data_IF_471102369201
#
_entry.id   IF_471102369201
#
_cell.length_a   1.000
_cell.length_b   1.000
_cell.length_c   1.000
_cell.angle_alpha   90.00
_cell.angle_beta   90.00
_cell.angle_gamma   90.00
#
_symmetry.space_group_name_H-M   'P 1'
#
loop_
_entity.id
_entity.type
_entity.pdbx_description
1 polymer ?
#
# COMPACT_ATOMS: atom_id res chain seq x y z
N UNK A 1 12.28 -6.05 26.32
CA UNK A 1 12.27 -4.82 25.59
C UNK A 1 11.36 -4.65 25.00
N UNK A 2 10.60 -3.35 24.90
CA UNK A 2 9.42 -3.02 24.11
C UNK A 2 9.81 -2.44 22.95
N UNK A 3 9.51 -2.87 21.80
CA UNK A 3 9.86 -3.02 20.59
C UNK A 3 9.24 -1.74 20.23
N UNK A 4 10.12 -0.52 20.14
CA UNK A 4 9.85 0.86 19.65
C UNK A 4 9.02 0.85 17.85
N UNK A 5 8.11 1.58 17.76
CA UNK A 5 7.89 1.34 15.98
C UNK A 5 7.52 3.05 15.59
N UNK A 6 7.30 3.45 14.21
CA UNK A 6 7.40 4.85 14.07
C UNK A 6 6.85 4.56 12.70
N UNK A 7 5.34 4.89 12.34
CA UNK A 7 4.76 5.18 11.04
C UNK A 7 4.97 6.11 10.63
N UNK A 8 5.41 6.42 9.53
CA UNK A 8 5.74 8.10 8.49
C UNK A 8 4.36 7.84 7.35
N UNK A 9 3.76 8.56 7.18
CA UNK A 9 2.61 8.56 6.78
C UNK A 9 1.16 8.02 7.38
N UNK A 10 1.16 8.19 8.58
CA UNK A 10 -0.17 7.61 9.00
C UNK A 10 -1.39 8.03 8.83
N UNK A 11 -1.64 8.97 8.40
CA UNK A 11 -2.72 9.56 8.43
C UNK A 11 -3.15 9.34 6.50
N UNK A 12 -2.42 8.19 5.85
CA UNK A 12 -2.71 7.88 4.63
C UNK A 12 -3.54 6.41 4.69
N UNK A 13 -4.34 6.00 3.88
CA UNK A 13 -5.18 4.84 3.52
C UNK A 13 -4.46 3.52 4.69
N UNK A 14 -3.45 2.94 4.08
CA UNK A 14 -2.91 2.37 4.82
C UNK A 14 -2.45 2.27 6.39
N UNK A 15 -1.69 3.55 6.49
CA UNK A 15 -1.08 3.76 7.57
C UNK A 15 -2.18 4.25 9.03
N UNK A 16 -3.60 4.02 8.61
CA UNK A 16 -4.28 4.29 9.72
C UNK A 16 -4.67 3.23 10.04
N UNK A 17 -5.00 2.44 9.41
CA UNK A 17 -5.45 1.20 9.78
C UNK A 17 -3.67 0.29 10.20
N UNK A 18 -2.95 0.35 9.43
CA UNK A 18 -1.54 -0.49 10.26
C UNK A 18 -1.36 0.59 11.79
N UNK A 19 -1.89 1.57 11.64
CA UNK A 19 -1.47 2.30 13.33
C UNK A 19 -2.19 1.71 14.11
N UNK A 20 -3.65 1.35 13.62
CA UNK A 20 -4.76 0.08 14.77
C UNK A 20 -3.94 -0.70 15.21
N UNK A 21 -3.70 -1.38 14.04
CA UNK A 21 -3.22 -2.94 14.25
C UNK A 21 -1.76 -2.90 14.68
N UNK A 22 -0.86 -2.04 14.72
CA UNK A 22 -0.14 -1.93 15.44
C UNK A 22 -0.08 -2.00 16.63
N UNK A 23 -0.69 -0.71 17.37
CA UNK A 23 -1.14 -0.92 18.61
C UNK A 23 -1.76 -1.80 19.24
N UNK A 24 -2.61 -2.38 18.58
CA UNK A 24 -3.24 -3.38 19.21
C UNK A 24 -2.24 -4.66 19.37
N UNK A 25 -1.47 -4.63 18.80
CA UNK A 25 -0.32 -6.15 19.15
C UNK A 25 0.83 -5.39 19.86
N UNK A 26 1.53 -4.33 19.76
CA UNK A 26 2.57 -3.82 20.42
C UNK A 26 2.34 -2.94 21.72
N UNK A 27 1.09 -2.25 22.05
CA UNK A 27 0.50 -1.65 22.75
C UNK A 27 0.85 -0.02 22.47
N UNK A 28 -0.35 0.57 22.50
CA UNK A 28 -0.69 2.10 22.59
C UNK A 28 1.17 2.64 22.44
N UNK A 29 1.44 2.77 23.48
CA UNK A 29 3.03 3.68 23.76
C UNK A 29 3.82 3.42 23.13
N UNK A 30 4.01 2.28 22.04
CA UNK A 30 4.98 1.70 21.24
C UNK A 30 4.98 1.81 20.26
N UNK A 31 3.93 2.36 19.92
CA UNK A 31 3.80 2.93 18.39
C UNK A 31 3.60 4.25 18.16
N UNK A 32 4.41 5.36 17.21
CA UNK A 32 4.52 6.68 17.00
C UNK A 32 3.94 6.54 15.61
N UNK A 33 3.09 7.28 15.47
CA UNK A 33 2.31 7.75 14.13
C UNK A 33 2.86 9.00 13.90
N UNK A 34 2.68 9.26 12.53
CA UNK A 34 3.34 10.24 11.84
C UNK A 34 3.19 11.12 10.66
N UNK A 35 2.60 12.26 10.84
CA UNK A 35 2.09 12.25 9.25
C UNK A 35 2.77 14.10 9.06
N UNK A 36 2.80 14.60 7.43
CA UNK A 36 2.99 15.82 7.86
C UNK A 36 1.70 16.82 7.88
N UNK A 37 0.57 16.30 7.77
CA UNK A 37 -0.74 17.07 8.84
C UNK A 37 -1.16 17.17 9.80
N UNK A 38 -1.34 17.97 10.51
CA UNK A 38 -2.06 17.49 12.18
C UNK A 38 -3.69 16.80 11.77
N UNK A 39 -4.09 16.19 12.76
CA UNK A 39 -5.22 15.47 12.58
C UNK A 39 -5.94 15.71 14.14
N UNK A 40 -6.94 15.34 13.81
CA UNK A 40 -7.96 15.45 15.03
C UNK A 40 -8.43 14.09 15.24
N UNK A 41 -7.77 12.87 14.39
CA UNK A 41 -8.69 11.65 14.06
C UNK A 41 -8.49 10.82 15.55
N UNK A 42 -9.19 10.26 15.81
CA UNK A 42 -9.70 9.66 17.16
C UNK A 42 -8.30 8.45 17.40
N UNK A 43 -7.82 7.98 16.28
CA UNK A 43 -6.71 6.77 16.08
C UNK A 43 -6.00 7.30 16.17
N UNK A 44 -5.54 8.29 15.56
CA UNK A 44 -3.92 8.79 15.68
C UNK A 44 -4.01 10.09 17.24
N UNK A 45 -5.04 10.30 17.68
CA UNK A 45 -4.67 11.14 19.03
C UNK A 45 -4.80 9.75 20.43
N UNK A 46 -5.05 8.47 20.06
CA UNK A 46 -5.19 7.33 21.00
C UNK A 46 -4.00 6.84 21.85
N UNK A 47 -2.84 7.17 21.18
CA UNK A 47 -1.37 7.12 21.14
C UNK A 47 -0.34 8.49 21.13
N UNK A 48 0.98 7.97 21.00
CA UNK A 48 1.97 8.70 20.49
C UNK A 48 2.03 9.78 18.84
N UNK A 49 1.77 10.85 18.68
CA UNK A 49 1.90 11.33 17.84
C UNK A 49 2.72 12.62 17.21
N UNK A 50 3.25 12.54 16.13
CA UNK A 50 4.07 13.85 15.73
C UNK A 50 3.85 13.91 14.32
N UNK A 51 3.77 15.63 14.78
CA UNK A 51 3.87 16.17 13.01
C UNK A 51 5.26 16.06 12.32
N UNK A 52 5.32 15.78 11.45
CA UNK A 52 7.12 15.19 11.04
C UNK A 52 6.87 14.70 9.14
N UNK A 53 7.92 15.86 8.49
CA UNK A 53 7.80 15.97 7.07
C UNK A 53 8.99 14.69 6.91
N UNK A 54 8.54 13.47 6.42
CA UNK A 54 9.70 12.71 6.36
C UNK A 54 10.85 12.93 5.08
N UNK A 55 10.44 13.98 4.36
CA UNK A 55 11.56 14.68 3.86
C UNK A 55 12.88 15.44 4.04
N UNK A 56 12.27 16.07 5.84
CA UNK A 56 13.06 17.00 6.97
C UNK A 56 14.13 15.94 7.38
N UNK A 57 15.64 14.80 7.02
CA UNK A 57 16.06 14.12 7.70
C UNK A 57 16.56 14.45 9.39
N UNK A 58 16.92 15.59 9.82
CA UNK A 58 16.96 16.11 11.08
C UNK A 58 15.81 15.91 11.61
N UNK A 59 14.92 16.13 11.60
CA UNK A 59 13.60 16.25 12.34
C UNK A 59 13.06 14.75 12.70
N UNK A 60 13.15 13.99 11.17
CA UNK A 60 13.23 12.54 11.46
C UNK A 60 13.92 11.56 12.27
N UNK A 61 15.60 11.78 12.04
CA UNK A 61 16.83 11.69 13.21
C UNK A 61 15.96 12.00 14.83
N UNK A 62 15.90 13.20 15.06
CA UNK A 62 15.49 13.61 16.64
C UNK A 62 14.00 12.98 16.80
N UNK A 63 12.76 12.30 16.42
CA UNK A 63 11.76 11.31 16.38
C UNK A 63 12.48 10.16 16.92
N UNK A 64 13.13 9.43 16.29
CA UNK A 64 13.82 8.32 16.10
C UNK A 64 14.97 8.18 17.23
N UNK A 65 15.28 9.09 17.56
CA UNK A 65 15.97 9.25 18.89
C UNK A 65 15.51 9.58 20.25
N UNK A 66 14.36 10.47 19.99
CA UNK A 66 13.83 10.82 21.41
C UNK A 66 12.89 9.15 21.62
N UNK A 67 12.27 8.87 20.86
CA UNK A 67 11.44 7.33 21.41
C UNK A 67 11.84 6.33 21.10
N UNK A 68 13.22 6.53 20.77
CA UNK A 68 14.37 5.11 20.56
C UNK A 68 13.24 3.86 19.11
N UNK A 69 12.95 4.84 18.31
CA UNK A 69 12.44 3.50 17.44
C UNK A 69 13.58 2.97 16.82
N UNK A 70 13.34 1.12 16.80
CA UNK A 70 13.78 0.27 16.62
C UNK A 70 13.17 -0.26 14.45
N UNK A 71 11.80 0.39 14.62
CA UNK A 71 11.32 -0.18 13.50
C UNK A 71 10.30 0.75 12.85
N UNK A 72 10.51 0.81 11.28
CA UNK A 72 10.19 2.38 11.10
C UNK A 72 8.97 1.70 9.58
N UNK A 73 7.89 1.61 9.89
CA UNK A 73 6.78 1.72 8.42
C UNK A 73 7.01 2.89 7.70
N UNK A 74 7.66 3.44 6.52
CA UNK A 74 7.82 4.21 5.45
C UNK A 74 6.28 4.17 4.54
N UNK A 75 5.47 4.64 4.94
CA UNK A 75 3.89 4.72 4.36
C UNK A 75 3.54 6.09 3.46
N UNK A 76 4.70 6.94 3.74
CA UNK A 76 4.62 8.55 3.54
C UNK A 76 5.22 8.12 1.57
N UNK A 77 4.21 8.42 0.66
CA UNK A 77 4.37 8.67 -0.88
C UNK A 77 3.36 9.41 -1.26
N UNK A 78 3.90 9.74 -2.44
CA UNK A 78 2.81 10.41 -3.65
C UNK A 78 2.14 9.42 -4.64
N UNK A 79 1.34 8.88 -4.67
CA UNK A 79 0.62 8.08 -5.40
C UNK A 79 0.52 8.23 -6.70
N UNK A 80 -0.05 7.25 -7.66
CA UNK A 80 0.29 7.21 -9.38
C UNK A 80 -0.56 8.04 -9.74
N UNK A 81 -1.78 8.64 -9.73
CA UNK A 81 -2.62 9.50 -10.45
C UNK A 81 -2.31 11.13 -10.00
N UNK A 82 -1.48 10.97 -8.45
CA UNK A 82 -1.62 12.09 -8.06
C UNK A 82 0.16 12.53 -9.02
N UNK A 83 1.05 11.77 -8.73
CA UNK A 83 2.47 11.73 -9.33
C UNK A 83 2.34 12.13 -10.75
N UNK A 84 1.65 12.10 -11.49
CA UNK A 84 1.71 12.13 -13.09
C UNK A 84 1.10 13.64 -13.10
N UNK A 85 0.42 14.10 -12.66
CA UNK A 85 0.38 15.87 -12.36
C UNK A 85 1.61 16.62 -11.73
N UNK A 86 2.63 16.28 -11.25
CA UNK A 86 4.05 16.08 -10.72
C UNK A 86 4.74 15.51 -10.13
N UNK A 87 5.70 15.14 -11.43
CA UNK A 87 6.38 13.95 -11.16
C UNK A 87 7.75 13.98 -10.73
N UNK A 88 8.58 15.29 -10.84
CA UNK A 88 9.46 15.47 -10.08
C UNK A 88 9.00 15.87 -8.67
N UNK A 89 8.30 16.26 -8.35
CA UNK A 89 8.08 16.46 -6.79
C UNK A 89 7.26 14.75 -6.28
N UNK A 90 6.53 14.20 -7.22
CA UNK A 90 6.50 12.82 -6.65
C UNK A 90 8.38 11.93 -6.29
N UNK A 91 9.20 12.04 -7.55
CA UNK A 91 10.13 11.40 -7.56
C UNK A 91 11.11 11.85 -6.61
N UNK A 92 10.90 12.90 -6.14
CA UNK A 92 11.97 13.25 -4.92
C UNK A 92 11.36 12.72 -3.61
N UNK A 93 9.89 12.94 -3.30
CA UNK A 93 9.16 12.49 -1.85
C UNK A 93 9.76 10.84 -2.13
N UNK A 94 9.16 10.57 -2.96
CA UNK A 94 8.80 8.76 -2.71
C UNK A 94 10.85 8.23 -2.69
N UNK A 95 11.67 8.91 -3.03
CA UNK A 95 13.18 8.37 -3.57
C UNK A 95 14.21 9.23 -1.82
N UNK A 96 13.40 10.48 -1.44
CA UNK A 96 14.59 10.96 -0.74
C UNK A 96 14.33 10.36 0.83
N UNK A 97 12.64 10.17 0.99
CA UNK A 97 12.13 9.42 2.25
C UNK A 97 12.86 8.04 2.34
N UNK A 98 12.96 7.52 1.15
CA UNK A 98 13.35 6.16 1.53
C UNK A 98 14.77 6.23 1.81
N UNK A 99 15.74 6.78 1.28
CA UNK A 99 17.03 6.78 1.51
C UNK A 99 17.35 7.66 2.96
N UNK A 100 16.30 8.23 3.40
CA UNK A 100 16.85 8.72 4.59
C UNK A 100 16.58 7.47 5.44
N UNK A 101 15.70 7.03 5.68
CA UNK A 101 15.22 5.94 6.31
C UNK A 101 16.38 4.29 6.41
N UNK A 102 16.48 4.17 4.76
CA UNK A 102 17.49 3.41 4.68
C UNK A 102 18.98 3.48 5.20
N UNK A 103 19.71 5.12 5.03
CA UNK A 103 20.91 5.62 5.19
C UNK A 103 20.73 5.23 7.40
N UNK A 104 19.65 5.37 7.68
CA UNK A 104 19.01 5.62 9.12
C UNK A 104 19.56 3.81 9.87
N UNK A 105 19.07 3.19 8.89
CA UNK A 105 19.00 2.11 8.98
C UNK A 105 20.83 1.23 8.50
N UNK A 106 21.64 1.55 7.80
CA UNK A 106 22.28 1.51 7.75
C UNK A 106 23.73 1.89 9.18
N UNK A 107 23.57 3.16 9.53
CA UNK A 107 23.86 3.50 10.52
C UNK A 107 23.25 3.25 11.43
N UNK A 108 22.97 2.06 11.87
CA UNK A 108 21.63 1.69 12.83
C UNK A 108 21.92 2.02 14.09
N UNK A 109 20.94 3.12 13.56
CA UNK A 109 19.83 3.84 14.25
C UNK A 109 18.52 3.49 14.26
N UNK A 110 18.34 2.73 13.56
CA UNK A 110 17.15 1.67 13.50
C UNK A 110 17.72 0.31 12.82
N UNK A 111 16.37 -0.71 13.31
CA UNK A 111 16.97 -2.49 12.88
C UNK A 111 16.36 -2.62 11.87
N UNK A 112 15.14 -2.11 11.37
CA UNK A 112 14.20 -2.97 10.34
C UNK A 112 13.07 -1.88 10.05
N UNK A 113 13.23 -2.16 8.37
CA UNK A 113 12.00 -1.16 7.15
C UNK A 113 11.02 -2.37 6.89
N UNK A 114 9.37 -1.49 6.93
CA UNK A 114 9.14 -2.01 6.28
C UNK A 114 8.57 -0.74 5.12
N UNK A 115 8.88 -1.38 4.07
CA UNK A 115 8.70 -0.16 2.84
C UNK A 115 7.63 -0.61 1.69
N UNK A 116 6.03 -0.62 0.97
CA UNK A 116 5.60 -0.48 0.30
C UNK A 116 5.81 -0.35 -1.27
N UNK A 117 5.76 -1.70 -2.10
CA UNK A 117 6.21 -1.78 -3.21
C UNK A 117 4.93 -1.20 -4.22
N UNK A 118 4.40 -1.74 -5.61
CA UNK A 118 2.96 -1.66 -5.95
C UNK A 118 3.24 -2.42 -6.80
N UNK A 119 2.38 -3.50 -8.01
CA UNK A 119 2.13 -3.82 -9.42
C UNK A 119 2.72 -2.43 -10.54
N UNK A 120 2.83 -1.48 -9.81
CA UNK A 120 2.89 -0.53 -10.99
C UNK A 120 4.56 -0.27 -11.01
N UNK A 121 5.18 -1.17 -10.51
CA UNK A 121 6.31 -1.66 -11.11
C UNK A 121 6.30 -2.23 -11.92
N UNK A 122 5.67 -2.93 -12.64
CA UNK A 122 5.08 -3.93 -13.82
C UNK A 122 5.11 -2.54 -15.31
N UNK A 123 4.59 -3.27 -15.96
CA UNK A 123 4.40 -2.47 -17.57
C UNK A 123 4.16 -2.62 -18.31
N UNK A 124 4.22 -2.71 -20.08
CA UNK A 124 3.39 -3.30 -21.17
C UNK A 124 4.11 -4.45 -21.59
N UNK A 125 5.71 -4.27 -21.07
CA UNK A 125 6.30 -5.66 -21.39
C UNK A 125 6.06 -6.77 -20.43
N UNK A 126 5.19 -6.59 -19.39
CA UNK A 126 4.81 -8.01 -18.10
C UNK A 126 3.98 -8.63 -18.85
N UNK A 127 4.00 -10.18 -18.48
CA UNK A 127 3.18 -11.05 -18.73
C UNK A 127 1.38 -10.97 -18.03
N UNK A 128 0.37 -10.77 -18.73
CA UNK A 128 -0.56 -10.21 -18.12
C UNK A 128 -1.27 -10.74 -17.05
N UNK A 129 -1.14 -12.45 -17.03
CA UNK A 129 -2.28 -12.99 -16.28
C UNK A 129 -0.57 -13.80 -15.63
N UNK A 130 -0.90 -14.22 -14.44
CA UNK A 130 -0.38 -14.65 -12.96
C UNK A 130 1.10 -14.29 -12.92
N UNK A 131 1.12 -13.02 -13.15
CA UNK A 131 2.65 -12.21 -13.72
C UNK A 131 3.86 -12.83 -12.27
N UNK A 132 4.66 -13.68 -12.94
CA UNK A 132 5.53 -14.04 -11.40
C UNK A 132 6.22 -13.24 -10.96
N UNK A 133 6.93 -13.54 -9.63
CA UNK A 133 7.81 -12.60 -9.04
C UNK A 133 9.00 -11.91 -9.40
N UNK A 134 9.40 -13.14 -10.96
CA UNK A 134 10.82 -12.13 -11.43
C UNK A 134 10.28 -12.14 -12.67
N UNK A 135 10.13 -11.30 -13.16
CA UNK A 135 9.39 -10.74 -14.76
C UNK A 135 10.17 -9.55 -15.42
N UNK A 136 10.46 -9.16 -16.60
CA UNK A 136 10.94 -7.71 -16.84
C UNK A 136 9.77 -6.86 -16.37
N UNK A 137 10.31 -5.82 -15.75
CA UNK A 137 9.48 -4.60 -14.95
C UNK A 137 9.71 -3.27 -16.15
N UNK A 138 9.08 -2.50 -16.22
CA UNK A 138 9.31 -1.46 -17.22
C UNK A 138 7.97 -0.93 -17.21
N UNK A 139 7.77 -0.22 -15.78
CA UNK A 139 6.47 1.17 -15.51
C UNK A 139 6.88 2.30 -16.69
N UNK A 140 5.71 2.55 -16.91
CA UNK A 140 5.54 3.70 -17.54
C UNK A 140 4.82 4.74 -16.78
N UNK A 141 4.66 4.47 -15.84
CA UNK A 141 3.70 5.74 -14.52
C UNK A 141 5.65 6.25 -13.67
N UNK A 142 5.54 7.30 -13.18
CA UNK A 142 6.42 8.45 -12.64
C UNK A 142 6.82 7.34 -11.36
N UNK A 143 5.33 7.18 -10.56
CA UNK A 143 5.15 5.95 -9.64
C UNK A 143 5.42 5.23 -9.20
N UNK A 144 5.43 4.11 -10.31
CA UNK A 144 6.42 2.95 -10.92
C UNK A 144 7.84 3.16 -11.01
N UNK A 145 8.33 4.29 -11.58
CA UNK A 145 9.73 4.19 -11.72
C UNK A 145 9.89 4.34 -10.46
N UNK A 146 9.33 5.39 -9.41
CA UNK A 146 10.09 5.39 -8.51
C UNK A 146 10.20 4.57 -6.90
N UNK A 147 8.84 2.86 -7.43
CA UNK A 147 8.88 2.09 -6.56
C UNK A 147 9.94 0.58 -7.69
N UNK A 148 10.11 0.57 -8.50
CA UNK A 148 11.16 -0.07 -9.08
C UNK A 148 12.50 0.21 -8.78
N UNK A 149 12.71 1.61 -8.68
CA UNK A 149 13.85 2.02 -8.23
C UNK A 149 14.37 1.98 -7.10
N UNK A 150 13.68 2.10 -5.79
CA UNK A 150 13.21 2.29 -4.21
C UNK A 150 13.63 0.51 -4.01
N UNK A 151 12.47 -0.60 -4.86
CA UNK A 151 13.10 -2.26 -5.19
C UNK A 151 14.24 -2.17 -5.07
N UNK A 152 15.08 -1.78 -5.89
CA UNK A 152 16.88 -1.83 -6.80
C UNK A 152 17.66 -1.60 -5.60
N UNK A 153 16.86 -0.25 -5.27
CA UNK A 153 18.00 0.37 -3.43
C UNK A 153 17.86 -0.62 -2.28
N UNK A 154 16.45 -0.81 -1.80
CA UNK A 154 16.55 -1.71 -0.76
C UNK A 154 17.01 -2.94 -0.83
N UNK A 155 17.44 -3.64 -2.25
CA UNK A 155 17.99 -4.98 -2.33
C UNK A 155 19.57 -4.75 -2.45
N UNK A 156 19.92 -3.60 -3.32
CA UNK A 156 21.42 -2.87 -2.95
C UNK A 156 21.92 -2.64 -1.41
N UNK A 157 21.11 -1.97 -0.45
CA UNK A 157 21.34 -1.34 0.89
C UNK A 157 20.89 -2.78 1.68
N UNK A 158 20.62 -3.67 1.63
CA UNK A 158 20.57 -5.42 2.15
C UNK A 158 21.89 -6.06 1.80
N UNK A 159 21.68 -5.92 0.69
CA UNK A 159 23.22 -6.31 0.01
C UNK A 159 24.98 -6.20 0.52
N UNK A 160 24.78 -5.04 0.23
CA UNK A 160 25.91 -4.32 0.83
C UNK A 160 25.94 -4.04 2.30
N UNK A 161 25.11 -3.39 3.28
CA UNK A 161 25.11 -3.12 4.22
C UNK A 161 24.60 -3.64 5.25
N UNK A 162 23.85 -4.88 4.72
CA UNK A 162 23.02 -6.00 5.43
C UNK A 162 21.34 -5.59 6.32
N UNK A 163 21.08 -4.18 5.40
CA UNK A 163 19.97 -3.61 6.27
C UNK A 163 18.47 -4.36 5.98
N UNK A 164 18.10 -4.77 7.06
CA UNK A 164 16.35 -5.55 6.82
C UNK A 164 15.25 -4.56 6.68
N UNK A 165 15.33 -4.83 4.66
CA UNK A 165 13.95 -4.47 4.71
C UNK A 165 13.41 -5.14 3.91
N UNK A 166 11.98 -4.98 4.31
CA UNK A 166 11.03 -6.07 3.94
C UNK A 166 9.98 -5.38 2.89
N UNK A 167 9.39 -5.85 2.11
CA UNK A 167 8.33 -4.94 1.19
C UNK A 167 7.73 -6.00 0.67
N UNK A 168 6.22 -5.41 0.38
CA UNK A 168 4.95 -5.80 -0.32
C UNK A 168 4.94 -5.45 -1.88
N UNK A 169 4.54 -5.82 -3.13
CA UNK A 169 4.30 -5.34 -4.08
C UNK A 169 2.57 -5.63 -3.94
N UNK A 170 1.69 -4.28 -3.05
CA UNK A 170 0.56 -4.16 -3.15
C UNK A 170 -0.51 -3.82 -4.34
N UNK A 171 -1.44 -4.81 -4.67
CA UNK A 171 -2.50 -4.73 -5.70
C UNK A 171 -2.80 -3.75 -5.34
N UNK A 172 -4.03 -3.24 -6.14
CA UNK A 172 -5.13 -2.38 -5.49
C UNK A 172 -5.79 -2.43 -4.45
N UNK A 173 -5.77 -1.43 -3.41
CA UNK A 173 -6.11 -1.65 -2.02
C UNK A 173 -7.98 -0.99 -1.94
N UNK A 174 -8.51 -1.75 -1.01
CA UNK A 174 -9.84 -1.34 -0.89
C UNK A 174 -9.94 -1.39 0.76
N UNK A 175 -10.45 0.06 0.89
CA UNK A 175 -11.11 0.08 2.37
C UNK A 175 -12.03 0.63 2.50
N UNK A 176 -12.86 0.64 3.51
CA UNK A 176 -14.06 1.33 4.30
C UNK A 176 -13.61 2.58 4.98
N UNK A 177 -12.73 2.32 5.62
CA UNK A 177 -12.12 3.33 6.59
C UNK A 177 -11.42 4.69 6.16
N UNK A 178 -11.37 4.92 5.24
CA UNK A 178 -10.62 6.40 4.22
C UNK A 178 -10.98 6.30 3.23
N UNK A 179 -11.37 7.13 2.68
CA UNK A 179 -11.56 7.98 1.05
C UNK A 179 -10.14 7.97 0.42
N UNK A 180 -10.30 7.74 -0.85
CA UNK A 180 -9.34 7.30 -1.86
C UNK A 180 -8.46 8.40 -2.10
N UNK A 181 -7.37 7.98 -2.10
CA UNK A 181 -5.72 8.74 -2.23
C UNK A 181 -5.60 9.55 -3.63
N UNK A 182 -5.99 9.42 -4.79
CA UNK A 182 -5.68 9.25 -6.03
C UNK A 182 -5.32 8.33 -6.73
N UNK A 183 -4.97 7.08 -6.08
CA UNK A 183 -4.58 5.80 -7.28
C UNK A 183 -5.75 5.67 -8.39
N UNK A 184 -4.86 4.93 -8.94
CA UNK A 184 -5.78 4.70 -10.37
C UNK A 184 -6.80 3.43 -9.84
N UNK A 185 -6.25 2.39 -9.31
CA UNK A 185 -7.14 1.50 -8.55
C UNK A 185 -8.85 2.05 -7.50
N UNK A 186 -8.71 3.35 -7.11
CA UNK A 186 -9.92 4.13 -6.57
C UNK A 186 -10.85 3.95 -6.99
N UNK A 187 -11.18 3.39 -8.03
CA UNK A 187 -12.79 3.55 -8.48
C UNK A 187 -13.40 2.17 -7.40
N UNK A 188 -12.22 1.93 -7.10
CA UNK A 188 -13.23 0.13 -6.46
C UNK A 188 -13.50 0.80 -5.00
N UNK A 189 -12.82 1.63 -4.65
CA UNK A 189 -13.81 2.66 -2.98
C UNK A 189 -14.76 3.41 -3.42
N UNK A 190 -14.61 4.26 -4.54
CA UNK A 190 -15.32 5.04 -5.20
C UNK A 190 -16.90 4.70 -5.02
N UNK A 191 -16.75 3.65 -5.94
CA UNK A 191 -18.19 2.89 -6.61
C UNK A 191 -18.83 2.53 -5.03
N UNK A 192 -18.71 2.16 -3.98
CA UNK A 192 -19.24 1.95 -2.87
C UNK A 192 -19.74 3.20 -2.22
N UNK A 193 -19.19 4.49 -1.74
CA UNK A 193 -19.79 5.64 -1.47
C UNK A 193 -20.67 6.12 -1.96
N UNK A 194 -20.30 5.97 -3.36
CA UNK A 194 -21.47 6.35 -4.67
C UNK A 194 -22.51 5.42 -4.95
N UNK A 195 -22.42 3.81 -4.57
CA UNK A 195 -23.33 3.18 -4.46
C UNK A 195 -24.32 3.42 -3.89
N UNK A 196 -23.88 3.93 -2.32
CA UNK A 196 -24.81 4.43 -1.17
C UNK A 196 -25.58 5.37 -1.17
N UNK A 197 -24.65 6.68 -1.70
CA UNK A 197 -25.07 7.75 -1.58
C UNK A 197 -26.25 8.21 -2.72
N UNK A 198 -25.70 7.48 -3.96
CA UNK A 198 -26.33 8.34 -5.43
C UNK A 198 -27.14 7.27 -5.87
N UNK A 199 -26.90 5.94 -5.54
CA UNK A 199 -27.59 4.55 -6.10
C UNK A 199 -26.74 4.52 -7.64
N UNK A 200 -25.93 4.99 -7.85
CA UNK A 200 -24.97 5.30 -9.54
C UNK A 200 -23.27 5.31 -9.41
N UNK A 201 -23.09 5.12 -10.04
CA UNK A 201 -21.28 5.64 -10.04
C UNK A 201 -20.76 5.22 -11.81
N UNK A 202 -20.09 6.64 -11.97
CA UNK A 202 -19.24 6.97 -13.24
C UNK A 202 -17.86 6.47 -12.96
N UNK A 203 -17.99 5.05 -13.55
CA UNK A 203 -16.23 4.57 -13.67
C UNK A 203 -15.45 5.22 -14.64
N UNK A 204 -14.04 5.69 -14.22
CA UNK A 204 -13.11 6.20 -14.83
C UNK A 204 -12.05 5.39 -15.29
N UNK A 205 -12.60 3.66 -15.50
CA UNK A 205 -11.69 2.94 -16.01
C UNK A 205 -12.97 2.02 -16.73
N UNK A 206 -12.61 1.33 -17.60
CA UNK A 206 -13.51 0.73 -18.99
C UNK A 206 -13.90 -0.37 -18.18
N UNK A 207 -15.46 -1.33 -18.71
CA UNK A 207 -15.63 -2.15 -17.87
C UNK A 207 -15.27 -3.27 -17.95
N UNK A 208 -14.28 -3.78 -18.56
CA UNK A 208 -13.62 -4.88 -18.70
C UNK A 208 -12.22 -4.93 -18.18
N UNK A 209 -11.84 -3.25 -17.87
CA UNK A 209 -10.10 -3.30 -17.35
C UNK A 209 -9.90 -3.98 -15.77
N UNK A 210 -9.37 -5.30 -16.06
CA UNK A 210 -8.85 -6.42 -15.13
C UNK A 210 -7.71 -5.20 -13.97
N UNK A 211 -7.99 -5.79 -12.86
CA UNK A 211 -6.70 -5.38 -12.18
C UNK A 211 -6.53 -6.39 -10.97
N UNK A 212 -5.51 -6.88 -10.59
CA UNK A 212 -5.23 -7.30 -9.20
C UNK A 212 -6.11 -6.04 -7.74
N UNK A 213 -6.68 -7.27 -6.86
CA UNK A 213 -7.11 -5.97 -6.03
C UNK A 213 -6.81 -6.98 -4.67
N UNK A 214 -6.97 -6.47 -3.38
CA UNK A 214 -7.18 -6.67 -1.75
C UNK A 214 -7.52 -5.80 -1.12
N UNK A 215 -8.30 -6.63 -0.42
CA UNK A 215 -8.99 -5.97 0.69
C UNK A 215 -8.18 -5.31 1.57
N UNK A 216 -8.23 -4.11 2.63
CA UNK A 216 -7.43 -3.62 3.31
C UNK A 216 -6.69 -4.74 4.48
N UNK A 217 -7.91 -5.53 4.98
CA UNK A 217 -7.67 -6.43 6.22
C UNK A 217 -6.49 -7.38 6.09
N UNK A 218 -6.53 -8.10 4.56
CA UNK A 218 -5.55 -8.59 4.02
C UNK A 218 -4.15 -8.45 3.70
N UNK A 219 -3.92 -6.64 3.33
CA UNK A 219 -2.94 -5.90 3.43
C UNK A 219 -2.20 -5.98 4.45
N UNK A 220 -2.94 -5.47 5.65
CA UNK A 220 -2.19 -5.01 7.05
C UNK A 220 -1.77 -6.44 7.43
N UNK A 221 -2.94 -7.98 7.50
CA UNK A 221 -2.31 -8.76 7.98
C UNK A 221 -1.11 -9.50 7.02
N UNK A 222 -1.07 -8.67 5.74
CA UNK A 222 0.43 -9.31 4.86
C UNK A 222 1.93 -8.76 5.39
N UNK A 223 1.42 -7.49 5.61
CA UNK A 223 2.22 -6.29 6.28
C UNK A 223 2.51 -6.90 7.62
N UNK A 224 2.09 -7.10 8.45
CA UNK A 224 2.43 -7.73 10.25
C UNK A 224 3.18 -9.22 9.41
N UNK A 225 2.58 -9.90 9.02
CA UNK A 225 2.94 -11.36 8.68
C UNK A 225 4.27 -11.45 7.96
N UNK A 226 4.78 -10.57 7.02
CA UNK A 226 6.08 -10.65 6.64
C UNK A 226 7.09 -9.80 7.57
N UNK A 227 6.19 -8.69 8.51
CA UNK A 227 7.18 -8.04 9.24
C UNK A 227 7.66 -9.27 10.59
N UNK A 228 6.92 -9.79 10.46
CA UNK A 228 7.08 -10.92 12.11
C UNK A 228 8.00 -11.96 11.34
N UNK A 229 7.78 -12.62 10.19
CA UNK A 229 8.34 -13.75 9.65
C UNK A 229 9.96 -13.75 9.97
N UNK A 230 10.00 -15.15 10.24
CA UNK A 230 11.37 -15.81 10.52
C UNK A 230 12.83 -14.83 9.29
N UNK A 231 13.66 -14.24 9.56
CA UNK A 231 14.54 -13.19 8.64
C UNK A 231 15.10 -14.41 7.98
N UNK A 232 15.59 -15.64 8.19
CA UNK A 232 16.38 -16.85 7.95
C UNK A 232 14.88 -17.17 6.24
N UNK A 233 14.14 -17.37 6.18
CA UNK A 233 12.90 -17.85 5.59
C UNK A 233 12.64 -16.26 4.42
N UNK A 234 12.73 -15.46 4.26
CA UNK A 234 12.69 -14.55 3.86
C UNK A 234 13.52 -14.05 2.66
N UNK A 235 13.67 -13.64 1.66
CA UNK A 235 14.24 -13.38 0.28
C UNK A 235 14.45 -11.98 0.91
N UNK A 236 15.63 -11.44 1.86
CA UNK A 236 15.48 -10.01 1.91
C UNK A 236 16.29 -9.27 0.87
N UNK A 237 15.64 -8.02 0.73
CA UNK A 237 16.18 -6.70 0.12
C UNK A 237 14.88 -7.05 -1.01
N UNK A 238 13.81 -7.97 -1.46
CA UNK A 238 12.99 -8.17 -2.39
C UNK A 238 11.65 -8.12 -2.13
N UNK A 239 10.77 -7.50 -2.71
CA UNK A 239 9.32 -6.84 -3.06
C UNK A 239 8.88 -7.86 -3.39
N UNK A 240 7.99 -8.82 -2.50
CA UNK A 240 6.95 -10.11 -2.78
C UNK A 240 5.80 -9.53 -3.35
N UNK A 241 5.64 -10.05 -4.78
CA UNK A 241 3.83 -10.16 -4.68
C UNK A 241 3.34 -10.58 -3.97
N UNK A 242 2.08 -10.11 -3.53
CA UNK A 242 0.97 -10.58 -3.18
C UNK A 242 -0.40 -10.14 -3.77
N UNK A 243 -1.27 -11.50 -3.56
CA UNK A 243 -2.48 -11.57 -4.67
C UNK A 243 -3.58 -11.65 -3.48
N UNK A 244 -4.61 -11.55 -3.89
CA UNK A 244 -6.13 -11.86 -3.35
C UNK A 244 -7.25 -12.51 -4.25
N UNK A 245 -7.19 -11.69 -5.22
CA UNK A 245 -8.71 -11.14 -6.15
C UNK A 245 -8.49 -10.51 -7.44
N UNK A 246 -8.54 -10.87 -8.40
CA UNK A 246 -9.00 -9.95 -9.48
C UNK A 246 -10.28 -9.90 -10.44
N UNK A 247 -11.14 -8.65 -10.33
CA UNK A 247 -11.75 -8.40 -11.02
C UNK A 247 -11.95 -6.87 -11.66
N UNK A 248 -12.63 -6.50 -12.65
CA UNK A 248 -12.82 -5.57 -13.13
C UNK A 248 -14.11 -4.55 -12.92
N UNK A 249 -14.60 -3.81 -13.10
CA UNK A 249 -15.38 -2.35 -12.48
C UNK A 249 -16.63 -3.08 -13.11
N UNK A 250 -16.98 -3.73 -14.23
CA UNK A 250 -18.00 -4.27 -14.39
C UNK A 250 -18.72 -5.88 -13.25
N UNK A 251 -17.38 -6.62 -13.17
CA UNK A 251 -17.51 -7.70 -12.04
C UNK A 251 -17.96 -7.02 -10.94
N UNK A 252 -17.03 -6.35 -10.33
CA UNK A 252 -17.43 -5.47 -8.82
C UNK A 252 -18.87 -4.83 -8.86
N UNK A 253 -18.96 -4.10 -10.03
CA UNK A 253 -20.49 -4.00 -9.62
C UNK A 253 -21.88 -4.51 -9.82
N UNK A 254 -21.55 -5.87 -10.79
CA UNK A 254 -22.11 -6.77 -10.27
C UNK A 254 -22.28 -7.32 -9.21
N UNK A 255 -21.23 -7.60 -8.44
CA UNK A 255 -21.50 -8.16 -7.12
C UNK A 255 -22.05 -7.33 -6.08
N UNK A 256 -21.80 -5.93 -6.33
CA UNK A 256 -22.76 -5.04 -5.63
C UNK A 256 -24.09 -4.68 -5.91
N UNK A 257 -24.62 -4.91 -7.32
CA UNK A 257 -26.16 -5.43 -7.45
C UNK A 257 -26.63 -6.57 -6.77
N UNK A 258 -26.10 -7.62 -6.29
CA UNK A 258 -26.29 -8.79 -5.49
C UNK A 258 -27.21 -8.44 -4.30
N UNK A 259 -26.41 -6.88 -3.53
CA UNK A 259 -26.95 -6.44 -2.37
C UNK A 259 -27.76 -5.23 -2.48
N UNK A 260 -27.87 -4.46 -3.98
CA UNK A 260 -28.05 -3.56 -4.01
C UNK A 260 -28.64 -3.75 -5.51
N UNK A 261 -29.90 -4.49 -5.97
CA UNK A 261 -30.34 -4.15 -7.38
C UNK A 261 -30.42 -3.31 -8.15
N UNK A 262 -30.83 -2.19 -7.60
CA UNK A 262 -30.77 -0.91 -8.03
C UNK A 262 -29.58 -0.01 -8.71
N UNK A 263 -28.53 -0.21 -8.23
CA UNK A 263 -27.54 0.34 -8.52
C UNK A 263 -27.07 0.57 -10.20
N UNK A 264 -26.71 1.78 -10.31
CA UNK A 264 -26.30 1.45 -11.97
C UNK A 264 -25.02 2.38 -12.41
N UNK A 265 -24.58 1.85 -13.15
CA UNK A 265 -23.08 1.90 -13.58
C UNK A 265 -22.84 2.64 -14.88
N UNK A 266 -22.17 3.51 -15.02
CA UNK A 266 -21.38 3.77 -16.41
C UNK A 266 -20.46 4.10 -16.84
N UNK A 267 -19.59 4.59 -17.78
CA UNK A 267 -18.05 4.13 -18.33
C UNK A 267 -17.59 5.68 -18.58
N UNK A 268 -16.78 5.93 -18.38
CA UNK A 268 -15.87 6.99 -19.12
C UNK A 268 -14.78 7.39 -18.38
N UNK A 269 -13.76 6.56 -19.67
CA UNK A 269 -12.50 6.76 -19.18
C UNK A 269 -11.73 7.48 -19.25
N UNK A 270 -10.41 8.01 -18.27
CA UNK A 270 -9.84 8.71 -17.97
C UNK A 270 -8.65 8.55 -18.73
N UNK A 271 -7.44 9.46 -18.00
CA UNK A 271 -6.07 9.50 -18.08
C UNK A 271 -5.54 8.39 -17.58
N UNK A 272 -6.20 7.70 -16.67
CA UNK A 272 -6.08 6.70 -15.77
C UNK A 272 -6.19 5.10 -16.14
N UNK A 273 -7.16 5.13 -17.34
CA UNK A 273 -7.07 3.74 -18.30
C UNK A 273 -5.79 3.32 -18.67
N UNK A 274 -4.89 4.46 -19.80
CA UNK A 274 -3.53 3.51 -19.79
C UNK A 274 -3.01 3.57 -18.98
N UNK A 275 -2.76 3.83 -17.71
CA UNK A 275 -1.86 3.58 -16.57
C UNK A 275 -2.38 2.42 -16.28
N UNK A 276 -3.53 1.73 -15.96
CA UNK A 276 -4.30 0.48 -15.65
C UNK A 276 -4.11 -0.45 -16.73
N UNK A 277 -3.95 -0.16 -18.13
CA UNK A 277 -4.06 -1.00 -19.07
C UNK A 277 -2.08 -1.71 -19.09
N UNK A 278 -1.26 -0.68 -18.61
CA UNK A 278 -0.04 -1.35 -18.57
C UNK A 278 0.35 -2.37 -17.21
N UNK A 279 -0.60 -2.29 -16.24
CA UNK A 279 -0.30 -3.06 -15.10
C UNK A 279 -1.04 -4.62 -15.79
N UNK A 280 -0.17 -5.16 -14.75
CA UNK A 280 -1.48 -6.75 -14.87
C UNK A 280 -2.95 -7.10 -14.62
N UNK A 281 -3.13 -8.24 -15.37
CA UNK A 281 -4.28 -8.46 -14.98
C UNK A 281 -4.89 -9.32 -13.26
N UNK A 282 -3.60 -10.41 -13.06
CA UNK A 282 -2.90 -10.79 -11.89
C UNK A 282 -1.61 -11.22 -11.54
N UNK A 283 -1.34 -11.25 -10.53
CA UNK A 283 -0.18 -11.71 -9.93
C UNK A 283 0.51 -12.84 -9.64
N UNK A 284 1.24 -13.36 -9.66
CA UNK A 284 1.52 -14.90 -8.98
C UNK A 284 1.88 -14.64 -7.32
N UNK A 285 1.41 -14.71 -6.57
CA UNK A 285 2.02 -14.87 -4.58
C UNK A 285 2.90 -16.28 -4.63
N UNK A 286 3.37 -17.27 -5.44
CA UNK A 286 3.93 -18.48 -5.10
C UNK A 286 5.19 -18.27 -4.18
N UNK A 287 5.54 -17.25 -4.36
CA UNK A 287 6.88 -16.79 -3.75
C UNK A 287 6.74 -17.03 -2.27
N UNK A 288 5.73 -15.84 -2.09
CA UNK A 288 5.00 -15.10 -0.49
C UNK A 288 4.18 -16.15 -0.05
N UNK A 289 3.84 -17.61 -0.40
CA UNK A 289 3.42 -18.47 -0.05
C UNK A 289 3.99 -19.35 0.57
N UNK A 290 5.57 -19.53 -0.08
CA UNK A 290 6.01 -20.48 0.38
C UNK A 290 7.07 -19.97 1.37
N UNK A 291 7.59 -19.09 0.99
CA UNK A 291 8.48 -18.02 1.96
C UNK A 291 7.80 -17.52 3.75
N UNK A 292 6.60 -17.64 3.78
CA UNK A 292 6.28 -17.28 5.06
C UNK A 292 4.69 -17.07 4.64
N UNK A 293 3.86 -18.69 4.28
CA UNK A 293 2.98 -18.66 4.03
C UNK A 293 1.64 -17.70 4.40
N UNK A 294 2.03 -17.11 2.81
CA UNK A 294 0.82 -16.11 2.43
C UNK A 294 -0.39 -16.81 1.87
N UNK A 295 -1.59 -15.96 2.50
CA UNK A 295 -2.63 -16.72 1.97
C UNK A 295 -3.85 -15.65 2.35
N UNK A 296 -4.63 -15.05 0.82
CA UNK A 296 -5.85 -14.01 1.40
C UNK A 296 -6.97 -15.01 2.04
N UNK A 297 -7.74 -13.87 3.05
CA UNK A 297 -8.75 -14.34 3.52
C UNK A 297 -10.48 -13.69 2.67
N UNK A 298 -9.77 -12.54 2.11
CA UNK A 298 -11.04 -11.94 1.63
C UNK A 298 -11.27 -11.90 -0.04
N UNK A 299 -12.37 -12.67 -0.66
CA UNK A 299 -12.68 -12.45 -1.94
C UNK A 299 -13.49 -11.25 -2.32
N UNK A 300 -13.95 -11.41 -3.37
CA UNK A 300 -14.67 -10.20 -4.06
C UNK A 300 -16.02 -9.88 -3.35
N UNK A 301 -17.09 -11.19 -3.03
CA UNK A 301 -18.32 -11.35 -2.09
C UNK A 301 -18.10 -10.84 -0.98
N UNK A 302 -16.96 -11.46 -0.10
CA UNK A 302 -16.75 -11.12 1.25
C UNK A 302 -16.62 -9.41 1.27
N UNK A 303 -15.56 -9.39 0.64
CA UNK A 303 -14.95 -7.77 0.43
C UNK A 303 -16.58 -6.65 0.23
N UNK A 304 -17.21 -6.84 -0.75
CA UNK A 304 -18.60 -6.65 -1.18
C UNK A 304 -19.74 -6.12 0.15
N UNK A 305 -19.48 -7.35 0.58
CA UNK A 305 -20.15 -7.80 1.59
C UNK A 305 -19.90 -6.93 2.72
N UNK A 306 -18.69 -7.06 3.24
CA UNK A 306 -17.93 -5.91 4.38
C UNK A 306 -18.11 -4.72 4.15
N UNK A 307 -17.79 -3.81 3.06
CA UNK A 307 -17.73 -2.71 2.44
C UNK A 307 -19.11 -2.20 3.04
N UNK A 308 -20.36 -2.48 1.78
CA UNK A 308 -21.39 -1.98 2.31
C UNK A 308 -22.24 -2.15 3.67
N UNK A 309 -21.68 -3.19 4.27
CA UNK A 309 -22.09 -3.37 5.81
C UNK A 309 -21.83 -1.95 7.13
N UNK A 310 -20.56 -2.48 6.78
CA UNK A 310 -19.83 -0.60 6.93
C UNK A 310 -20.12 0.61 6.82
N UNK A 311 -20.06 0.83 5.18
CA UNK A 311 -20.75 2.21 4.72
C UNK A 311 -21.78 2.69 4.96
N UNK A 312 -22.93 1.55 5.19
CA UNK A 312 -24.16 1.88 5.77
C UNK A 312 -24.59 1.99 6.74
N UNK A 313 -23.61 2.71 7.89
CA UNK A 313 -23.62 3.17 9.16
C UNK A 313 -23.30 4.11 9.39
#
# INVERSE_FOLDING_TARGET
>A
MHHKILILGACGQIGTELTIALREQHGVDNVVASDIRATDDAVMNAGPFEILDATDLHALEDVIMHYEIETVYLMAAMLSGTAEKFPMKAWSLNMDTLFHVLNLAKDKKISKIFWPSSIAVFGPGTPKENTPQQCIMAPSSVYGMSKLAGEGWCQYYHLKYGVDVRSLRYPGLISWKTQPGGGTTDYAVDIFHKAIKDGAYESFLSPETTLPMMYMEDAIRATLSIMESESSTLKKGMAYNVSAMSFNPQELAHAIRKQRPEFQISYAPDFRQSIADSWPDSVSDIEAQKDWQWKPQFYLEDMVKDMLLHLNR
#
